data_IF_144314635159
#
_entry.id   IF_144314635159
#
_cell.length_a   1.000
_cell.length_b   1.000
_cell.length_c   1.000
_cell.angle_alpha   90.00
_cell.angle_beta   90.00
_cell.angle_gamma   90.00
#
_symmetry.space_group_name_H-M   'P 1'
#
loop_
_entity.id
_entity.type
_entity.pdbx_description
1 polymer ?
#
# COMPACT_ATOMS: atom_id res chain seq x y z
N UNK A 1 8.78 -11.65 0.93
CA UNK A 1 10.68 -11.46 0.74
C UNK A 1 11.07 -10.48 1.96
N UNK A 2 10.29 -9.09 1.84
CA UNK A 2 10.56 -8.10 3.27
C UNK A 2 10.10 -8.53 4.57
N UNK A 3 9.22 -9.25 4.79
CA UNK A 3 9.31 -10.26 6.20
C UNK A 3 10.37 -10.99 6.60
N UNK A 4 10.64 -11.94 5.49
CA UNK A 4 12.13 -12.57 5.81
C UNK A 4 13.24 -12.22 6.22
N UNK A 5 13.66 -10.89 5.36
CA UNK A 5 14.56 -10.16 5.97
C UNK A 5 14.35 -9.61 7.04
N UNK A 6 13.65 -8.83 7.33
CA UNK A 6 12.94 -8.27 8.48
C UNK A 6 14.00 -9.29 9.81
N UNK A 7 12.94 -10.82 9.91
CA UNK A 7 13.24 -11.66 10.73
C UNK A 7 14.61 -12.33 10.85
N UNK A 8 14.97 -12.41 9.51
CA UNK A 8 16.51 -12.93 9.99
C UNK A 8 17.64 -11.90 10.36
N UNK A 9 17.71 -10.86 10.31
CA UNK A 9 17.87 -9.41 10.75
C UNK A 9 17.84 -9.60 12.20
N UNK A 10 16.92 -9.65 12.46
CA UNK A 10 16.07 -9.65 14.35
C UNK A 10 16.60 -11.04 14.47
N UNK A 11 16.50 -11.85 14.05
CA UNK A 11 17.75 -13.57 14.61
C UNK A 11 19.06 -13.35 14.79
N UNK A 12 19.99 -12.13 14.16
CA UNK A 12 21.33 -12.13 14.29
C UNK A 12 21.36 -11.09 15.38
N UNK A 13 20.45 -10.84 15.44
CA UNK A 13 20.42 -9.15 16.52
C UNK A 13 20.47 -9.98 18.25
N UNK A 14 19.11 -10.52 17.80
CA UNK A 14 19.00 -11.23 19.37
C UNK A 14 19.99 -12.32 20.13
N UNK A 15 19.92 -13.06 19.62
CA UNK A 15 21.26 -14.31 19.56
C UNK A 15 20.82 -14.70 20.60
N UNK A 16 19.36 -15.20 21.19
CA UNK A 16 18.58 -15.72 22.21
C UNK A 16 18.93 -17.42 22.05
N UNK A 17 19.15 -18.20 22.99
CA UNK A 17 18.61 -19.56 22.61
C UNK A 17 17.90 -19.93 22.89
N UNK A 18 17.71 -21.66 21.64
CA UNK A 18 16.45 -22.32 22.08
C UNK A 18 16.65 -22.93 23.66
N UNK A 19 15.14 -23.50 23.77
CA UNK A 19 14.54 -24.44 24.76
C UNK A 19 15.67 -25.73 24.82
N UNK A 20 15.62 -26.15 23.50
CA UNK A 20 16.57 -26.92 23.14
C UNK A 20 18.16 -26.44 22.96
N UNK A 21 18.63 -25.72 22.85
CA UNK A 21 20.15 -25.55 22.76
C UNK A 21 20.88 -26.11 24.03
N UNK A 22 20.83 -26.82 25.16
CA UNK A 22 21.34 -27.78 26.16
C UNK A 22 22.22 -28.89 25.62
N UNK A 23 21.28 -29.22 25.06
CA UNK A 23 21.14 -30.59 24.60
C UNK A 23 22.37 -30.67 23.34
N UNK A 24 21.97 -29.09 22.47
CA UNK A 24 22.94 -28.98 21.60
C UNK A 24 23.94 -29.09 21.50
N UNK A 25 24.20 -28.26 23.05
CA UNK A 25 25.78 -27.85 23.31
C UNK A 25 26.40 -28.89 24.15
N UNK A 26 25.64 -30.26 24.70
CA UNK A 26 26.31 -31.36 25.18
C UNK A 26 25.42 -32.59 25.05
N UNK A 27 26.05 -33.11 23.70
CA UNK A 27 25.47 -34.45 23.27
C UNK A 27 26.09 -35.19 24.40
N UNK A 28 27.12 -35.39 24.83
CA UNK A 28 27.79 -36.59 25.75
C UNK A 28 26.82 -37.08 26.81
N UNK A 29 26.54 -36.00 27.19
CA UNK A 29 25.50 -35.60 28.79
C UNK A 29 24.20 -36.69 28.07
N UNK A 30 23.83 -37.39 27.42
CA UNK A 30 22.73 -37.58 26.97
C UNK A 30 22.73 -39.11 26.39
N UNK A 31 24.20 -39.39 26.52
CA UNK A 31 24.39 -40.74 26.27
C UNK A 31 24.53 -42.06 26.67
N UNK A 32 25.22 -41.22 28.17
CA UNK A 32 25.43 -42.20 29.50
C UNK A 32 24.46 -41.37 30.39
N UNK A 33 23.96 -42.30 30.99
CA UNK A 33 23.11 -41.60 32.55
C UNK A 33 23.80 -40.85 33.34
N UNK A 34 25.16 -40.26 32.68
CA UNK A 34 25.99 -39.59 33.33
C UNK A 34 25.74 -39.01 34.94
N UNK A 35 25.78 -39.89 35.71
CA UNK A 35 26.27 -39.24 37.51
C UNK A 35 27.05 -37.51 36.87
N UNK A 36 26.39 -36.30 38.24
CA UNK A 36 26.73 -35.31 38.06
C UNK A 36 27.79 -34.74 37.27
N UNK A 37 27.91 -34.28 35.88
CA UNK A 37 28.52 -33.32 34.99
C UNK A 37 29.62 -32.51 36.13
N UNK A 38 30.69 -32.49 36.33
CA UNK A 38 31.26 -31.93 37.26
C UNK A 38 31.69 -30.37 37.30
N UNK A 39 31.07 -29.89 38.33
CA UNK A 39 30.67 -28.14 38.24
C UNK A 39 32.10 -26.93 37.76
N UNK A 40 33.67 -28.08 37.41
CA UNK A 40 34.51 -27.48 37.20
C UNK A 40 34.44 -28.04 35.60
N UNK A 41 34.46 -28.24 35.06
CA UNK A 41 34.54 -28.82 33.25
C UNK A 41 34.46 -27.10 33.12
N UNK A 42 35.74 -26.68 31.89
CA UNK A 42 35.02 -25.30 31.46
C UNK A 42 33.76 -25.09 30.51
N UNK A 43 32.98 -24.74 30.88
CA UNK A 43 31.81 -24.08 29.96
C UNK A 43 31.75 -24.39 28.46
N UNK A 44 32.59 -24.78 27.90
CA UNK A 44 32.93 -24.79 26.42
C UNK A 44 31.77 -26.05 25.80
N UNK A 45 31.01 -25.51 24.94
CA UNK A 45 30.19 -26.59 24.28
C UNK A 45 31.09 -27.54 23.27
N UNK A 46 30.43 -28.83 23.69
CA UNK A 46 31.58 -29.51 22.68
C UNK A 46 30.59 -29.78 21.50
N UNK A 47 29.24 -29.94 21.64
CA UNK A 47 28.60 -30.28 20.08
C UNK A 47 29.23 -29.58 19.02
N UNK A 48 28.61 -29.91 17.56
CA UNK A 48 29.07 -29.15 16.34
C UNK A 48 28.42 -27.60 16.75
N UNK A 49 29.56 -27.13 16.40
CA UNK A 49 29.76 -25.71 15.73
C UNK A 49 28.16 -25.00 15.11
N UNK A 50 27.77 -25.81 14.04
CA UNK A 50 26.47 -25.17 13.30
C UNK A 50 25.25 -25.51 13.74
N UNK A 51 25.27 -26.47 14.51
CA UNK A 51 24.29 -27.18 15.53
C UNK A 51 23.76 -26.12 16.25
N UNK A 52 25.20 -25.88 17.05
CA UNK A 52 24.55 -24.63 18.24
C UNK A 52 25.09 -23.36 17.78
N UNK A 53 25.48 -22.71 16.70
CA UNK A 53 24.82 -21.43 16.19
C UNK A 53 23.46 -21.21 16.05
N UNK A 54 23.09 -22.18 15.21
CA UNK A 54 21.65 -22.72 15.36
C UNK A 54 20.58 -22.64 16.63
N UNK A 55 21.02 -22.93 17.30
CA UNK A 55 20.64 -22.98 18.91
C UNK A 55 20.51 -21.75 19.26
N UNK A 56 21.23 -20.75 19.10
CA UNK A 56 21.18 -19.60 19.24
C UNK A 56 20.27 -18.34 18.17
N UNK A 57 19.39 -18.75 17.54
CA UNK A 57 18.68 -17.76 16.57
C UNK A 57 17.59 -18.35 17.14
N UNK A 58 16.86 -18.39 18.37
CA UNK A 58 15.57 -18.57 18.90
C UNK A 58 14.60 -17.29 18.45
N UNK A 59 15.02 -16.09 18.70
CA UNK A 59 14.30 -15.14 18.55
C UNK A 59 14.68 -13.79 17.10
N UNK A 60 13.63 -13.77 16.55
CA UNK A 60 11.86 -13.89 16.71
C UNK A 60 11.73 -15.54 15.88
N UNK A 61 10.34 -15.95 15.88
CA UNK A 61 10.25 -17.55 14.96
C UNK A 61 10.00 -16.72 13.70
N UNK A 62 11.33 -17.38 13.23
CA UNK A 62 11.11 -17.28 11.33
C UNK A 62 9.64 -17.78 10.94
N UNK A 63 9.55 -19.51 11.06
CA UNK A 63 8.12 -19.70 10.63
C UNK A 63 7.01 -19.07 11.16
N UNK A 64 6.80 -18.60 12.05
CA UNK A 64 5.45 -17.61 12.83
C UNK A 64 5.51 -16.66 11.76
N UNK A 65 6.38 -15.67 11.86
CA UNK A 65 6.59 -14.40 10.75
C UNK A 65 6.15 -14.65 9.52
N UNK A 66 6.75 -15.56 9.03
CA UNK A 66 6.15 -15.71 7.56
C UNK A 66 4.75 -16.18 7.41
N UNK A 67 4.53 -17.63 7.87
CA UNK A 67 3.21 -17.66 8.62
C UNK A 67 2.14 -16.58 8.56
N UNK A 68 2.23 -15.85 9.58
CA UNK A 68 1.00 -14.75 9.73
C UNK A 68 1.51 -13.98 8.91
N UNK A 69 2.62 -13.41 8.50
CA UNK A 69 2.53 -12.39 7.18
C UNK A 69 1.79 -13.01 5.56
N UNK A 70 2.04 -13.94 5.18
CA UNK A 70 1.17 -14.36 4.15
C UNK A 70 -0.04 -15.12 4.21
N UNK A 71 -0.58 -15.09 5.39
CA UNK A 71 -2.00 -15.39 6.17
C UNK A 71 -2.87 -14.49 6.22
N UNK A 72 -1.73 -13.25 6.88
CA UNK A 72 -3.10 -12.16 7.27
C UNK A 72 -3.34 -11.61 5.38
N UNK A 73 -1.98 -11.29 5.08
CA UNK A 73 -2.38 -11.10 3.61
C UNK A 73 -3.50 -11.56 3.22
N UNK A 74 -3.77 -12.57 2.87
CA UNK A 74 -4.80 -13.72 2.58
C UNK A 74 -6.11 -13.22 3.03
N UNK A 75 -6.09 -13.19 4.16
CA UNK A 75 -7.18 -12.69 5.23
C UNK A 75 -7.82 -11.47 4.91
N UNK A 76 -6.72 -10.27 4.46
CA UNK A 76 -7.36 -9.27 4.38
C UNK A 76 -7.85 -8.83 2.76
N UNK A 77 -6.97 -9.83 1.84
CA UNK A 77 -7.60 -9.73 0.43
C UNK A 77 -9.03 -10.71 0.27
N UNK A 78 -9.29 -11.68 0.64
CA UNK A 78 -10.51 -12.18 1.28
C UNK A 78 -11.88 -11.63 1.49
N UNK A 79 -10.97 -11.15 2.79
CA UNK A 79 -12.57 -9.94 3.14
C UNK A 79 -12.67 -8.98 2.20
N UNK A 80 -11.29 -8.20 1.67
CA UNK A 80 -11.76 -7.31 0.82
C UNK A 80 -12.98 -7.83 0.06
N UNK A 81 -12.42 -8.92 -1.11
CA UNK A 81 -13.20 -9.15 -2.32
C UNK A 81 -14.60 -9.85 -1.93
N UNK A 82 -14.93 -10.33 -0.58
CA UNK A 82 -16.32 -10.71 -0.30
C UNK A 82 -16.87 -9.42 0.62
N UNK A 83 -16.44 -8.37 1.07
CA UNK A 83 -16.56 -7.33 1.13
C UNK A 83 -17.32 -7.19 2.85
N UNK A 84 -17.00 -8.43 3.63
CA UNK A 84 -17.25 -9.16 4.74
C UNK A 84 -17.73 -8.29 5.46
N UNK A 85 -17.18 -6.98 5.71
CA UNK A 85 -17.32 -5.63 7.44
C UNK A 85 -18.73 -4.87 5.89
N UNK A 86 -19.24 -5.17 5.16
CA UNK A 86 -19.82 -4.31 4.38
C UNK A 86 -21.27 -4.00 5.24
N UNK A 87 -22.37 -3.26 4.87
CA UNK A 87 -23.54 -3.57 5.89
C UNK A 87 -24.61 -4.88 5.57
N UNK A 88 -24.46 -5.41 5.37
CA UNK A 88 -24.88 -6.86 5.04
C UNK A 88 -24.08 -8.04 5.53
N UNK A 89 -24.13 -7.72 7.11
CA UNK A 89 -23.85 -8.74 7.85
C UNK A 89 -23.69 -10.38 7.61
N UNK A 90 -23.12 -10.74 5.97
CA UNK A 90 -23.31 -12.37 6.08
C UNK A 90 -22.39 -12.88 6.86
N UNK A 91 -22.60 -13.43 7.86
CA UNK A 91 -21.43 -14.16 8.53
C UNK A 91 -20.24 -15.17 7.99
N UNK A 92 -21.11 -16.24 7.22
CA UNK A 92 -20.07 -17.25 6.28
C UNK A 92 -19.04 -16.50 5.46
N UNK A 93 -19.27 -15.27 5.09
CA UNK A 93 -18.05 -14.33 4.31
C UNK A 93 -16.88 -14.09 5.31
N UNK A 94 -17.06 -13.92 7.04
CA UNK A 94 -15.89 -14.19 7.85
C UNK A 94 -15.46 -15.37 8.16
N UNK A 95 -16.08 -16.22 8.19
CA UNK A 95 -15.79 -17.64 8.31
C UNK A 95 -15.08 -18.02 6.97
N UNK A 96 -15.21 -17.77 5.71
CA UNK A 96 -14.09 -18.11 5.41
C UNK A 96 -12.56 -17.41 5.24
N UNK A 97 -13.23 -16.06 5.37
CA UNK A 97 -12.00 -15.16 5.80
C UNK A 97 -10.86 -15.34 6.60
N UNK A 98 -11.43 -16.38 7.25
CA UNK A 98 -10.66 -16.45 8.34
C UNK A 98 -10.01 -17.60 8.78
N UNK A 99 -9.91 -18.81 7.84
CA UNK A 99 -9.64 -20.14 8.25
C UNK A 99 -7.88 -19.70 7.34
N UNK A 100 -7.40 -19.01 6.80
CA UNK A 100 -5.70 -18.70 6.50
C UNK A 100 -5.68 -18.51 7.90
N UNK A 101 -6.11 -17.39 8.84
CA UNK A 101 -5.60 -17.06 10.23
C UNK A 101 -5.44 -18.58 11.33
N UNK A 102 -6.14 -19.16 11.04
CA UNK A 102 -6.18 -20.56 12.08
C UNK A 102 -5.20 -21.11 11.36
N UNK A 103 -4.83 -21.34 10.09
CA UNK A 103 -4.03 -22.30 9.62
C UNK A 103 -2.67 -21.90 10.00
N UNK A 104 -2.47 -20.32 10.20
CA UNK A 104 -0.89 -19.67 10.58
C UNK A 104 -1.09 -19.90 12.14
N UNK A 105 -2.02 -19.98 12.49
CA UNK A 105 -1.83 -20.48 13.85
C UNK A 105 -1.86 -21.71 14.20
N UNK A 106 -2.20 -22.73 13.70
CA UNK A 106 -1.75 -24.28 13.64
C UNK A 106 -0.35 -24.43 13.73
N UNK A 107 0.12 -23.69 12.41
CA UNK A 107 1.91 -23.71 12.20
C UNK A 107 2.75 -23.10 13.54
N UNK A 108 2.09 -21.87 14.08
CA UNK A 108 2.50 -21.65 15.17
C UNK A 108 2.46 -22.00 16.64
N UNK A 109 1.19 -22.55 16.86
CA UNK A 109 1.30 -23.83 17.74
C UNK A 109 2.49 -24.65 17.52
N UNK A 110 2.29 -25.83 16.34
CA UNK A 110 3.49 -26.88 15.85
C UNK A 110 5.13 -26.52 16.58
N UNK A 111 5.09 -24.86 16.27
CA UNK A 111 6.56 -24.64 16.91
C UNK A 111 6.86 -24.41 18.52
N UNK A 112 6.16 -24.63 19.08
CA UNK A 112 5.99 -24.22 20.48
C UNK A 112 5.85 -25.87 21.21
N UNK A 113 5.04 -27.08 20.17
CA UNK A 113 4.92 -28.60 20.60
C UNK A 113 6.18 -28.81 20.33
N UNK A 114 7.51 -28.56 19.52
CA UNK A 114 8.31 -29.35 19.04
C UNK A 114 9.30 -28.84 19.92
N UNK A 115 9.54 -28.26 21.52
CA UNK A 115 10.11 -27.42 21.60
C UNK A 115 11.27 -26.28 21.50
N UNK A 116 11.14 -26.35 20.10
CA UNK A 116 11.89 -25.56 19.18
C UNK A 116 12.13 -23.65 19.64
N UNK A 117 10.98 -23.26 20.23
CA UNK A 117 10.79 -21.67 20.21
C UNK A 117 9.81 -21.59 21.77
N UNK A 118 10.41 -20.92 22.22
CA UNK A 118 9.52 -19.92 23.66
C UNK A 118 7.94 -19.22 23.03
N UNK A 119 6.73 -19.82 23.98
CA UNK A 119 5.91 -19.29 23.11
C UNK A 119 5.97 -17.30 23.04
N UNK A 120 7.06 -16.60 23.86
CA UNK A 120 6.99 -15.00 23.45
C UNK A 120 7.61 -15.02 22.06
N UNK A 121 8.67 -16.08 21.52
CA UNK A 121 9.23 -15.87 20.52
C UNK A 121 8.39 -15.70 18.75
N UNK A 122 7.55 -16.87 19.41
CA UNK A 122 6.28 -17.05 18.61
C UNK A 122 5.33 -16.07 18.28
N UNK A 123 4.68 -15.07 19.54
CA UNK A 123 4.29 -14.36 19.89
C UNK A 123 4.68 -13.37 18.89
N UNK A 124 6.01 -12.64 19.24
CA UNK A 124 6.49 -11.45 18.64
C UNK A 124 6.47 -11.64 17.07
N UNK A 125 6.78 -12.85 17.15
CA UNK A 125 7.16 -13.11 15.48
C UNK A 125 5.95 -12.86 14.87
N UNK A 126 4.40 -13.31 15.24
CA UNK A 126 3.44 -13.45 14.68
C UNK A 126 3.36 -12.15 14.71
N UNK A 127 3.27 -11.06 15.54
CA UNK A 127 2.48 -9.62 15.90
C UNK A 127 3.38 -8.67 14.55
N UNK A 128 4.82 -9.44 14.32
CA UNK A 128 5.76 -8.71 13.04
C UNK A 128 5.23 -9.23 11.71
N UNK A 129 5.07 -10.23 11.70
CA UNK A 129 3.92 -10.51 10.31
C UNK A 129 2.81 -10.12 10.13
N UNK A 130 1.85 -9.80 11.13
CA UNK A 130 1.09 -8.81 10.94
C UNK A 130 1.28 -7.26 10.90
N UNK A 131 2.06 -7.08 11.07
CA UNK A 131 2.11 -5.86 11.06
C UNK A 131 2.77 -5.36 9.73
N UNK A 132 3.52 -6.00 9.12
CA UNK A 132 3.96 -6.24 8.07
C UNK A 132 3.22 -6.30 6.92
N UNK A 133 2.50 -7.53 7.05
CA UNK A 133 1.10 -7.72 6.02
C UNK A 133 0.24 -6.75 6.20
N UNK A 134 -0.23 -6.10 7.42
CA UNK A 134 -1.37 -5.19 7.46
C UNK A 134 -1.05 -3.76 6.42
N UNK A 135 0.38 -3.14 6.85
CA UNK A 135 1.12 -1.98 6.20
C UNK A 135 1.18 -2.17 4.91
N UNK A 136 1.63 -3.54 4.34
CA UNK A 136 1.26 -3.83 2.75
C UNK A 136 0.42 -4.26 2.14
N UNK A 137 -0.62 -4.54 2.24
CA UNK A 137 -2.22 -4.85 2.37
C UNK A 137 -2.46 -3.57 2.26
N UNK A 138 -2.87 -2.23 3.02
CA UNK A 138 -2.93 -1.21 2.97
C UNK A 138 -2.52 -0.10 2.00
N UNK A 139 -0.82 -0.17 1.73
CA UNK A 139 -0.12 0.15 0.25
C UNK A 139 -1.34 0.02 -0.93
N UNK A 140 -1.80 -0.95 -1.17
CA UNK A 140 -2.76 -1.71 -2.49
C UNK A 140 -4.20 -1.21 -2.31
N UNK A 141 -4.39 -1.60 -1.38
CA UNK A 141 -6.32 -1.62 -1.15
C UNK A 141 -6.66 -1.23 -0.27
N UNK A 142 -8.09 -0.09 -0.07
CA UNK A 142 -8.57 0.53 0.89
C UNK A 142 -8.85 -0.56 2.12
N UNK A 143 -9.60 0.69 3.27
CA UNK A 143 -9.72 -0.31 4.53
C UNK A 143 -10.99 -1.22 4.04
N UNK A 144 -11.63 -2.48 4.99
CA UNK A 144 -12.22 -3.44 4.88
C UNK A 144 -13.78 -3.04 4.75
N UNK A 145 -13.69 -1.69 5.76
CA UNK A 145 -15.18 -0.66 5.45
C UNK A 145 -15.71 -0.06 4.46
N UNK A 146 -14.68 0.58 4.01
CA UNK A 146 -14.71 1.43 2.78
C UNK A 146 -15.55 0.55 1.61
N UNK A 147 -16.57 1.07 0.98
CA UNK A 147 -17.66 0.58 0.00
C UNK A 147 -16.64 0.21 -1.31
N UNK A 148 -15.18 0.50 -1.47
CA UNK A 148 -14.70 0.05 -2.09
C UNK A 148 -13.07 -1.01 -2.42
N UNK A 149 -13.70 -1.71 -0.71
CA UNK A 149 -12.62 -2.14 -0.28
C UNK A 149 -12.52 -3.27 -1.61
N UNK A 150 -13.12 -3.95 -2.16
CA UNK A 150 -12.92 -4.62 -3.03
C UNK A 150 -11.66 -4.21 -4.63
N UNK A 151 -11.76 -3.45 -4.57
CA UNK A 151 -10.71 -2.66 -5.80
C UNK A 151 -9.60 -1.98 -5.20
N UNK A 152 -8.86 -2.31 -5.90
CA UNK A 152 -7.03 -1.72 -5.45
C UNK A 152 -7.40 0.13 -6.03
N UNK A 153 -6.32 0.03 -4.92
CA UNK A 153 -6.18 2.18 -4.99
C UNK A 153 -5.53 2.59 -6.31
N UNK A 154 -5.05 1.90 -6.89
CA UNK A 154 -4.79 2.36 -8.15
C UNK A 154 -5.82 2.71 -9.49
N UNK A 155 -6.83 2.21 -9.35
CA UNK A 155 -8.39 2.26 -10.55
C UNK A 155 -8.56 3.19 -9.61
N UNK A 156 -8.59 3.94 -8.86
CA UNK A 156 -9.53 4.94 -7.69
C UNK A 156 -8.89 6.26 -8.31
N UNK A 157 -7.07 6.15 -8.39
CA UNK A 157 -6.19 7.18 -8.54
C UNK A 157 -6.59 7.60 -10.25
N UNK A 158 -6.31 6.43 -10.81
CA UNK A 158 -6.97 6.28 -12.65
C UNK A 158 -7.73 7.38 -12.90
N UNK A 159 -9.68 6.58 -12.16
CA UNK A 159 -10.32 6.91 -12.12
C UNK A 159 -10.61 8.72 -11.96
N UNK A 160 -9.98 9.11 -10.98
CA UNK A 160 -9.96 10.60 -10.05
C UNK A 160 -8.91 11.20 -11.54
N UNK A 161 -7.83 10.72 -11.73
CA UNK A 161 -7.41 11.60 -12.66
C UNK A 161 -8.11 12.08 -14.16
N UNK A 162 -8.57 10.70 -14.49
CA UNK A 162 -9.68 10.70 -15.96
C UNK A 162 -10.24 11.82 -15.79
N UNK A 163 -11.00 12.07 -14.64
CA UNK A 163 -12.30 13.11 -14.50
C UNK A 163 -11.70 14.52 -14.52
N UNK A 164 -10.64 14.67 -13.62
CA UNK A 164 -9.55 16.18 -13.79
C UNK A 164 -9.37 16.22 -15.02
N UNK A 165 -8.40 15.70 -15.96
CA UNK A 165 -8.77 15.94 -17.19
C UNK A 165 -9.25 16.30 -18.04
N UNK A 166 -10.62 15.24 -17.62
CA UNK A 166 -11.50 15.96 -18.47
C UNK A 166 -12.49 17.10 -18.83
N UNK A 167 -12.91 17.77 -16.75
CA UNK A 167 -13.29 18.82 -16.51
C UNK A 167 -11.84 19.90 -17.31
N UNK A 168 -10.90 19.88 -16.91
CA UNK A 168 -9.97 20.92 -17.34
C UNK A 168 -9.94 20.88 -19.31
N UNK A 169 -10.22 19.83 -19.91
CA UNK A 169 -10.33 20.07 -21.15
C UNK A 169 -11.88 20.45 -21.69
N UNK A 170 -12.48 20.62 -20.55
CA UNK A 170 -13.86 20.95 -20.99
C UNK A 170 -14.13 22.94 -20.55
N UNK A 171 -13.56 23.24 -19.57
CA UNK A 171 -12.94 24.40 -19.60
C UNK A 171 -12.46 25.57 -20.06
N UNK A 172 -11.12 24.40 -20.73
CA UNK A 172 -10.62 25.27 -21.61
C UNK A 172 -10.88 25.29 -22.98
N UNK A 173 -11.69 24.53 -23.56
CA UNK A 173 -12.91 24.43 -25.25
C UNK A 173 -13.82 25.44 -24.79
N UNK A 174 -14.50 25.95 -23.38
CA UNK A 174 -15.56 26.78 -23.19
C UNK A 174 -14.52 28.05 -23.16
N UNK A 175 -13.41 28.65 -22.50
CA UNK A 175 -12.50 29.17 -22.79
C UNK A 175 -12.47 30.01 -24.01
N UNK A 176 -11.98 28.74 -25.05
CA UNK A 176 -10.84 29.12 -25.89
C UNK A 176 -12.74 29.71 -26.89
N UNK A 177 -13.66 29.05 -26.44
CA UNK A 177 -14.73 29.39 -27.39
C UNK A 177 -15.47 30.95 -27.06
N UNK A 178 -14.86 31.21 -26.06
CA UNK A 178 -15.55 32.49 -25.45
C UNK A 178 -14.70 33.53 -26.22
N UNK A 179 -13.43 33.56 -26.32
CA UNK A 179 -12.31 34.39 -26.61
C UNK A 179 -12.60 34.25 -28.11
N UNK A 180 -12.84 33.14 -29.19
CA UNK A 180 -12.94 33.53 -30.45
C UNK A 180 -14.65 34.44 -30.58
N UNK A 181 -15.34 34.12 -30.03
CA UNK A 181 -16.43 34.90 -29.77
C UNK A 181 -16.19 36.28 -29.97
N UNK A 182 -15.57 36.59 -28.50
CA UNK A 182 -15.34 37.85 -28.45
C UNK A 182 -14.01 38.53 -29.75
N UNK A 183 -13.32 37.77 -29.91
CA UNK A 183 -12.25 38.49 -30.99
C UNK A 183 -13.23 38.70 -32.36
N UNK A 184 -14.49 38.05 -32.99
CA UNK A 184 -15.04 38.10 -34.12
C UNK A 184 -16.08 39.41 -33.91
N UNK A 185 -16.52 39.84 -32.24
CA UNK A 185 -17.70 40.40 -32.06
C UNK A 185 -16.28 41.81 -32.38
N UNK A 186 -15.41 42.11 -31.88
CA UNK A 186 -14.57 42.98 -31.67
C UNK A 186 -13.58 43.24 -33.28
N UNK A 187 -13.78 42.01 -34.45
CA UNK A 187 -13.43 42.79 -35.69
C UNK A 187 -14.75 43.19 -36.80
N UNK A 188 -15.47 42.55 -36.28
CA UNK A 188 -16.99 43.02 -36.91
C UNK A 188 -17.24 44.46 -36.62
N UNK A 189 -17.34 44.35 -35.20
CA UNK A 189 -17.58 45.79 -34.67
C UNK A 189 -16.47 47.16 -35.36
N UNK A 190 -14.96 46.62 -35.44
CA UNK A 190 -13.92 47.34 -36.47
C UNK A 190 -14.37 48.04 -37.66
N UNK A 191 -15.09 46.75 -37.95
CA UNK A 191 -15.32 46.72 -39.79
C UNK A 191 -16.73 47.39 -39.84
N UNK A 192 -17.63 47.91 -39.14
CA UNK A 192 -18.84 48.40 -39.23
C UNK A 192 -18.20 50.09 -38.87
N UNK A 193 -17.71 50.39 -38.02
CA UNK A 193 -16.49 52.08 -37.52
C UNK A 193 -16.11 52.12 -39.19
N UNK A 194 -15.43 51.71 -39.57
CA UNK A 194 -14.79 51.61 -41.05
C UNK A 194 -15.59 51.89 -41.67
N UNK A 195 -16.72 51.20 -42.17
CA UNK A 195 -17.69 51.65 -43.05
C UNK A 195 -18.65 52.82 -42.78
N UNK A 196 -18.95 52.92 -41.26
CA UNK A 196 -19.91 54.10 -41.07
C UNK A 196 -19.02 55.44 -41.36
N UNK A 197 -17.78 55.39 -40.89
CA UNK A 197 -16.79 56.65 -41.30
C UNK A 197 -16.32 57.07 -42.93
N UNK A 198 -16.25 56.23 -43.34
CA UNK A 198 -16.09 55.91 -44.83
C UNK A 198 -17.54 56.82 -45.50
N UNK A 199 -18.77 56.24 -44.79
CA UNK A 199 -20.15 56.34 -45.74
C UNK A 199 -20.27 58.00 -44.87
N UNK A 200 -19.76 58.66 -44.09
CA UNK A 200 -20.10 59.89 -43.15
C UNK A 200 -19.01 60.96 -44.03
N UNK A 201 -17.67 60.34 -44.55
CA UNK A 201 -16.95 60.97 -44.79
C UNK A 201 -17.44 61.64 -46.68
N UNK A 202 -17.76 60.48 -47.56
CA UNK A 202 -18.78 60.61 -48.66
C UNK A 202 -19.76 61.37 -48.67
N UNK A 203 -20.35 61.69 -47.56
CA UNK A 203 -21.87 62.37 -47.52
C UNK A 203 -21.49 64.04 -47.46
N UNK A 204 -20.23 64.13 -46.46
CA UNK A 204 -19.55 65.22 -46.05
C UNK A 204 -19.26 66.04 -47.38
N UNK A 205 -18.33 65.49 -48.13
CA UNK A 205 -18.18 65.59 -49.36
C UNK A 205 -19.44 66.05 -50.28
N UNK A 206 -20.36 65.35 -50.82
CA UNK A 206 -21.15 65.36 -51.45
C UNK A 206 -22.26 66.87 -50.93
N UNK A 207 -22.18 67.16 -49.76
CA UNK A 207 -22.84 68.60 -48.70
C UNK A 207 -21.90 69.48 -48.81
N UNK A 208 -20.36 69.52 -49.14
CA UNK A 208 -19.81 70.90 -49.38
C UNK A 208 -19.60 70.93 -50.86
N UNK A 209 -19.88 70.05 -51.36
CA UNK A 209 -20.22 70.49 -53.32
C UNK A 209 -21.51 70.88 -53.29
N UNK A 210 -22.30 70.24 -52.98
CA UNK A 210 -23.95 71.51 -52.94
C UNK A 210 -23.96 72.66 -52.44
N UNK A 211 -23.22 72.93 -51.25
CA UNK A 211 -23.29 74.35 -51.15
C UNK A 211 -22.55 75.23 -51.91
N UNK A 212 -21.28 74.96 -52.70
CA UNK A 212 -20.61 75.59 -53.50
C UNK A 212 -21.10 76.39 -54.63
N UNK A 213 -21.89 75.47 -55.25
CA UNK A 213 -22.78 76.13 -56.65
C UNK A 213 -23.94 76.92 -56.64
N UNK A 214 -24.46 77.19 -54.74
CA UNK A 214 -25.27 78.17 -54.34
C UNK A 214 -24.81 79.76 -53.94
N UNK A 215 -23.53 80.30 -54.37
CA UNK A 215 -23.29 81.24 -53.87
C UNK A 215 -22.77 82.22 -55.27
N UNK A 216 -23.48 81.92 -56.48
CA UNK A 216 -23.15 82.91 -57.80
C UNK A 216 -24.34 82.83 -58.33
#
# INVERSE_FOLDING_TARGET
>A
MLTGAVTNVLKLCAGRPRPDFYYRCFPEAQLEGAEEVPWTLPLHCTGDNATIIEGRKSFPSGHSSWSFSVMTWCFLYISGKLATFSSKGEGWRLCVSVVPLLLASCIAISRTCDNHHHWQDVLVGSMLGIVIAYTVYHRYYHSLSHKHCALPLSHTIESTQTIESYEYNSYDLDYHEKEVKVALIASVTNSQLTVTSFQLLVTMIQTAGYNQHRQW
#
